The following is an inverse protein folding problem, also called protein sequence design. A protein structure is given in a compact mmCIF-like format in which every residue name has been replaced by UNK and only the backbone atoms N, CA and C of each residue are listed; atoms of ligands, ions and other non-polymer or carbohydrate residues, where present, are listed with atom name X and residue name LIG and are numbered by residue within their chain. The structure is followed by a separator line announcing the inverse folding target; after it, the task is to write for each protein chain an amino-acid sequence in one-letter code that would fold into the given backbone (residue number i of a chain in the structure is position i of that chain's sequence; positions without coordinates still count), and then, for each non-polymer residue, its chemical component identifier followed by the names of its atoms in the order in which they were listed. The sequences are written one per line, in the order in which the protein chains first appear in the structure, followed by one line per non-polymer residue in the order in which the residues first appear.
data_IF_040275489185
#
_entry.id   IF_040275489185
#
_cell.length_a   1.000
_cell.length_b   1.000
_cell.length_c   1.000
_cell.angle_alpha   90.00
_cell.angle_beta   90.00
_cell.angle_gamma   90.00
#
_symmetry.space_group_name_H-M   'P 1'
#
loop_
_entity.id
_entity.type
_entity.pdbx_description
1 polymer ?
#
# COMPACT_ATOMS: atom_id res chain seq x y z
N UNK A 1 1.69 -28.55 12.24
CA UNK A 1 1.30 -26.80 12.26
C UNK A 1 2.21 -26.41 13.49
N UNK A 2 2.86 -25.48 13.02
CA UNK A 2 4.35 -24.59 14.39
C UNK A 2 3.54 -24.03 14.01
N UNK A 3 4.08 -23.21 15.75
CA UNK A 3 4.02 -21.48 16.00
C UNK A 3 3.21 -20.16 15.25
N UNK A 4 3.37 -20.74 13.88
CA UNK A 4 3.24 -19.69 12.53
C UNK A 4 2.31 -18.89 11.87
N UNK A 5 1.41 -20.16 12.09
CA UNK A 5 0.24 -20.29 11.21
C UNK A 5 0.46 -20.13 9.33
N UNK A 6 1.65 -20.05 8.82
CA UNK A 6 1.98 -19.54 7.65
C UNK A 6 2.45 -20.88 6.90
N UNK A 7 1.28 -21.28 5.78
CA UNK A 7 1.47 -22.93 4.95
C UNK A 7 3.20 -22.66 4.10
N UNK A 8 4.11 -23.77 4.33
CA UNK A 8 5.34 -23.69 3.87
C UNK A 8 5.69 -23.15 2.41
N UNK A 9 4.48 -23.39 1.56
CA UNK A 9 4.75 -22.49 0.38
C UNK A 9 4.72 -21.02 0.37
N UNK A 10 4.08 -20.17 1.18
CA UNK A 10 4.05 -18.71 1.34
C UNK A 10 5.36 -18.34 1.94
N UNK A 11 6.17 -19.17 2.79
CA UNK A 11 7.17 -18.81 3.78
C UNK A 11 8.50 -18.45 2.60
N UNK A 12 9.07 -17.23 2.53
CA UNK A 12 10.48 -16.78 2.44
C UNK A 12 11.55 -17.96 3.01
N UNK A 13 12.38 -18.04 2.17
CA UNK A 13 13.80 -18.61 2.91
C UNK A 13 14.41 -17.85 3.89
N UNK A 14 14.99 -16.73 3.40
CA UNK A 14 15.58 -15.92 4.46
C UNK A 14 14.34 -14.85 4.67
N UNK A 15 14.51 -14.30 5.90
CA UNK A 15 13.80 -12.50 5.56
C UNK A 15 14.09 -11.73 5.06
N UNK A 16 13.29 -10.64 4.74
CA UNK A 16 14.09 -9.71 3.60
C UNK A 16 13.78 -8.22 4.63
N UNK A 17 14.73 -7.69 4.04
CA UNK A 17 15.10 -6.11 4.77
C UNK A 17 14.09 -5.67 4.37
N UNK A 18 13.82 -4.35 4.97
CA UNK A 18 13.92 -2.83 4.59
C UNK A 18 15.06 -2.13 4.80
N UNK A 19 15.11 -1.41 3.21
CA UNK A 19 16.01 -0.79 2.99
C UNK A 19 15.85 0.88 2.87
N UNK A 20 16.28 1.67 3.04
CA UNK A 20 15.87 3.27 2.94
C UNK A 20 17.04 4.11 2.74
N UNK A 21 16.99 4.81 1.69
CA UNK A 21 18.32 5.85 1.31
C UNK A 21 17.93 7.00 1.08
N UNK A 22 18.57 7.60 2.25
CA UNK A 22 17.91 9.50 2.62
C UNK A 22 19.32 9.87 2.53
N UNK A 23 19.28 10.60 0.79
CA UNK A 23 19.90 11.91 0.78
C UNK A 23 19.58 13.00 1.37
N UNK A 24 21.21 13.17 1.32
CA UNK A 24 21.35 14.21 2.43
C UNK A 24 21.70 15.58 2.35
N UNK A 25 21.19 16.72 2.46
CA UNK A 25 22.13 18.37 2.25
C UNK A 25 23.38 18.51 2.92
N UNK A 26 23.81 18.22 3.06
CA UNK A 26 25.33 17.85 3.88
C UNK A 26 26.20 18.06 2.75
N UNK A 27 27.35 19.09 2.72
CA UNK A 27 28.59 19.02 1.51
C UNK A 27 29.88 18.19 2.60
N UNK A 28 29.65 17.69 3.32
CA UNK A 28 30.90 16.46 3.92
C UNK A 28 30.42 15.80 4.79
N UNK A 29 31.06 14.68 5.22
CA UNK A 29 30.96 13.49 5.67
C UNK A 29 30.77 14.19 7.25
N UNK A 30 29.68 13.37 8.27
CA UNK A 30 29.62 13.54 9.77
C UNK A 30 30.23 11.84 10.34
N UNK A 31 30.57 12.48 11.96
CA UNK A 31 31.00 11.35 12.29
C UNK A 31 29.78 10.55 12.87
N UNK A 32 29.72 8.89 13.02
CA UNK A 32 28.56 8.09 13.65
C UNK A 32 28.03 8.94 14.91
N UNK A 33 29.52 8.95 15.83
CA UNK A 33 28.48 9.29 17.18
C UNK A 33 27.81 10.56 17.23
N UNK A 34 27.93 11.61 16.35
CA UNK A 34 27.49 12.66 15.98
C UNK A 34 25.95 12.60 15.96
N UNK A 35 25.91 11.55 14.65
CA UNK A 35 24.53 11.12 14.51
C UNK A 35 23.93 10.29 15.55
N UNK A 36 24.35 9.17 15.82
CA UNK A 36 23.94 8.47 16.75
C UNK A 36 23.61 9.35 18.16
N UNK A 37 24.37 10.66 18.29
CA UNK A 37 23.41 11.43 19.62
C UNK A 37 22.62 12.48 19.51
N UNK A 38 22.00 12.78 17.93
CA UNK A 38 21.11 13.08 17.48
C UNK A 38 19.43 12.71 17.13
N UNK A 39 19.88 11.32 16.65
CA UNK A 39 18.92 10.01 17.16
C UNK A 39 18.41 9.65 18.47
N UNK A 40 19.07 9.46 19.17
CA UNK A 40 19.05 9.49 20.73
C UNK A 40 18.22 10.55 21.33
N UNK A 41 18.68 11.98 20.64
CA UNK A 41 18.16 12.87 21.21
C UNK A 41 16.27 13.16 20.45
N UNK A 42 16.10 12.62 19.25
CA UNK A 42 14.88 12.35 18.66
C UNK A 42 14.01 11.61 19.14
N UNK A 43 14.75 9.99 19.35
CA UNK A 43 13.88 8.91 19.97
C UNK A 43 13.98 9.16 21.67
N UNK A 44 14.04 10.65 22.24
CA UNK A 44 14.28 10.33 23.60
C UNK A 44 14.91 8.89 24.95
N UNK A 45 15.78 8.54 23.91
CA UNK A 45 16.22 7.17 24.91
C UNK A 45 17.46 6.30 24.10
N UNK A 46 18.24 5.79 24.76
CA UNK A 46 19.79 5.39 24.52
C UNK A 46 19.81 4.97 23.19
N UNK A 47 20.35 4.78 22.58
CA UNK A 47 21.15 3.81 21.64
C UNK A 47 21.84 2.87 21.72
N UNK A 48 21.99 1.77 21.79
CA UNK A 48 22.96 0.62 22.11
C UNK A 48 23.75 0.20 20.93
N UNK A 49 25.01 0.77 20.60
CA UNK A 49 25.83 0.24 19.71
C UNK A 49 26.37 -1.19 19.83
N UNK A 50 26.08 -1.82 18.64
CA UNK A 50 26.39 -3.45 18.92
C UNK A 50 27.52 -3.89 18.10
N UNK A 51 27.72 -3.16 17.02
CA UNK A 51 28.93 -3.39 16.27
C UNK A 51 29.21 -1.57 15.39
N UNK A 52 30.64 -1.58 15.25
CA UNK A 52 31.10 -0.60 14.34
C UNK A 52 32.18 -1.57 13.14
N UNK A 53 31.29 -0.95 12.14
CA UNK A 53 31.49 -2.30 11.07
C UNK A 53 32.79 -1.41 10.06
N UNK A 54 33.94 -1.55 10.33
CA UNK A 54 35.56 -0.54 9.79
C UNK A 54 35.00 -0.62 8.39
N UNK A 55 35.39 0.58 7.75
CA UNK A 55 35.27 1.02 6.74
C UNK A 55 36.69 2.06 6.01
N UNK A 56 37.40 1.14 5.28
CA UNK A 56 38.48 1.74 4.67
C UNK A 56 38.59 2.58 3.30
N UNK A 57 36.93 3.15 3.35
CA UNK A 57 36.87 3.29 1.49
C UNK A 57 36.46 4.59 2.07
N UNK A 58 36.37 5.43 1.38
CA UNK A 58 36.08 7.42 1.42
C UNK A 58 34.53 7.35 1.06
N UNK A 59 34.10 6.11 0.04
CA UNK A 59 32.72 6.14 -0.26
C UNK A 59 32.01 6.04 0.75
N UNK A 60 32.65 4.76 1.48
CA UNK A 60 31.47 4.83 2.50
C UNK A 60 32.20 5.24 4.24
N UNK A 61 32.00 6.23 4.44
CA UNK A 61 32.99 6.83 5.99
C UNK A 61 32.49 5.94 6.73
N UNK A 62 31.12 5.73 7.19
CA UNK A 62 31.22 4.56 8.33
C UNK A 62 29.90 3.99 8.56
N UNK A 63 29.64 2.51 8.58
CA UNK A 63 28.57 1.91 9.18
C UNK A 63 28.30 1.45 10.61
N UNK A 64 27.89 1.43 10.99
CA UNK A 64 27.36 1.01 12.53
C UNK A 64 25.84 -0.01 12.89
N UNK A 65 26.02 -1.14 13.15
CA UNK A 65 25.04 -1.57 13.64
C UNK A 65 24.40 -1.36 15.20
N UNK A 66 23.23 -0.68 15.53
CA UNK A 66 22.44 -0.59 16.63
C UNK A 66 20.99 -0.97 17.28
N UNK A 67 21.02 -1.79 18.30
CA UNK A 67 19.70 -1.44 19.21
C UNK A 67 18.95 -0.40 19.55
N UNK A 68 17.72 -0.21 18.64
CA UNK A 68 17.09 1.04 19.20
C UNK A 68 16.23 0.78 19.85
N UNK A 69 15.55 0.90 21.08
CA UNK A 69 14.53 0.81 21.86
C UNK A 69 13.08 0.60 21.34
N UNK A 70 12.21 0.30 21.94
CA UNK A 70 10.78 -0.42 21.16
C UNK A 70 11.27 -1.30 19.58
N UNK A 71 12.34 -1.96 19.64
CA UNK A 71 12.91 -2.54 18.44
C UNK A 71 13.07 -3.69 18.68
N UNK A 72 12.72 -4.63 17.73
CA UNK A 72 13.21 -6.29 18.51
C UNK A 72 13.92 -6.69 17.52
N UNK A 73 14.23 -6.18 16.19
CA UNK A 73 15.74 -6.41 15.16
C UNK A 73 16.41 -5.27 15.33
N UNK A 74 18.01 -5.35 15.27
CA UNK A 74 18.86 -4.56 14.97
C UNK A 74 19.13 -3.63 14.17
N UNK A 75 19.29 -2.36 13.67
CA UNK A 75 19.26 -1.57 12.53
C UNK A 75 20.80 -0.81 11.98
N UNK A 76 20.95 -1.37 11.18
CA UNK A 76 21.99 -1.37 10.13
C UNK A 76 22.38 0.28 9.81
N UNK A 77 23.14 1.18 10.04
CA UNK A 77 22.75 2.62 9.20
C UNK A 77 24.47 2.47 9.12
N UNK A 78 24.57 3.26 7.84
CA UNK A 78 25.62 3.84 7.07
C UNK A 78 25.95 5.20 6.32
N UNK A 79 26.70 5.60 6.41
CA UNK A 79 26.85 6.73 5.46
C UNK A 79 27.47 6.79 4.22
N UNK A 80 26.84 6.70 3.20
CA UNK A 80 28.08 6.59 1.75
C UNK A 80 27.74 7.86 1.24
N UNK A 81 28.62 8.25 0.41
CA UNK A 81 28.27 8.88 -1.12
C UNK A 81 27.24 8.43 -1.88
N UNK A 82 26.74 9.16 -2.26
CA UNK A 82 25.65 9.69 -2.81
C UNK A 82 25.91 8.42 -4.29
N UNK A 83 24.80 7.44 -4.80
CA UNK A 83 24.75 7.33 -6.10
C UNK A 83 24.01 7.97 -7.17
N UNK A 84 24.21 7.70 -8.31
CA UNK A 84 23.00 8.00 -8.76
C UNK A 84 21.47 7.23 -8.39
N UNK A 85 20.66 8.54 -8.46
CA UNK A 85 19.15 7.60 -8.18
C UNK A 85 18.10 8.20 -9.22
N UNK A 86 17.79 7.09 -9.08
CA UNK A 86 16.29 7.24 -10.92
C UNK A 86 15.66 7.34 -9.78
N UNK A 87 14.29 8.06 -10.72
CA UNK A 87 13.26 8.03 -10.62
C UNK A 87 12.63 9.59 -9.56
N UNK A 88 13.36 10.01 -9.49
CA UNK A 88 13.19 11.23 -8.34
C UNK A 88 12.38 11.89 -8.93
N UNK A 89 11.33 12.58 -7.97
CA UNK A 89 10.31 13.63 -7.73
C UNK A 89 10.63 14.50 -8.26
N UNK A 90 10.10 14.94 -9.26
CA UNK A 90 10.65 16.58 -10.03
C UNK A 90 11.13 17.68 -8.70
N UNK A 91 9.79 17.69 -8.00
CA UNK A 91 10.04 18.70 -6.81
C UNK A 91 11.46 18.28 -5.70
N UNK A 92 11.87 17.47 -5.55
CA UNK A 92 13.18 17.17 -5.09
C UNK A 92 14.27 16.67 -5.94
N UNK A 93 14.13 16.71 -6.64
CA UNK A 93 15.32 16.42 -7.76
C UNK A 93 16.50 17.45 -7.81
N UNK A 94 16.35 18.32 -8.30
CA UNK A 94 17.60 19.38 -7.70
C UNK A 94 18.14 19.59 -6.37
N UNK A 95 17.66 18.88 -5.44
CA UNK A 95 18.32 18.66 -3.47
C UNK A 95 18.96 17.60 -4.03
N UNK A 96 18.10 16.59 -4.21
CA UNK A 96 18.50 15.11 -4.42
C UNK A 96 19.66 15.37 -5.16
N UNK A 97 19.78 15.99 -6.55
CA UNK A 97 21.16 15.80 -7.42
C UNK A 97 22.27 16.49 -6.45
N UNK A 98 22.28 17.55 -5.91
CA UNK A 98 23.10 18.32 -5.02
C UNK A 98 23.35 17.36 -3.80
N UNK A 99 23.22 15.77 -3.59
CA UNK A 99 23.63 15.66 -2.31
C UNK A 99 24.66 14.54 -2.51
N UNK A 100 25.95 15.24 -1.96
CA UNK A 100 26.93 14.12 -1.72
C UNK A 100 27.28 12.89 -0.53
N UNK A 101 26.04 12.92 -0.15
CA UNK A 101 25.87 11.84 0.81
C UNK A 101 24.70 10.83 1.03
N UNK A 102 24.71 10.01 1.08
CA UNK A 102 23.14 9.10 1.40
C UNK A 102 23.33 8.63 2.78
N UNK A 103 22.43 8.25 3.81
CA UNK A 103 22.09 7.63 4.82
C UNK A 103 21.73 6.45 3.92
N UNK A 104 22.08 4.90 4.72
CA UNK A 104 21.14 3.78 4.46
C UNK A 104 20.44 3.13 5.65
N UNK A 105 19.58 2.97 5.89
CA UNK A 105 19.47 2.23 6.81
C UNK A 105 18.49 1.49 6.75
N UNK A 106 19.26 -0.05 7.12
CA UNK A 106 18.18 -1.22 6.56
C UNK A 106 18.06 -2.00 8.22
N UNK A 107 16.90 -2.85 8.00
CA UNK A 107 16.40 -3.75 9.30
C UNK A 107 15.65 -4.66 9.05
N UNK A 108 15.15 -5.60 9.78
CA UNK A 108 13.90 -6.50 9.41
C UNK A 108 12.77 -5.82 10.03
N UNK A 109 11.37 -5.93 9.38
CA UNK A 109 10.18 -5.10 10.32
C UNK A 109 10.38 -6.78 11.51
N UNK A 110 9.24 -5.74 11.99
CA UNK A 110 8.25 -6.69 13.38
C UNK A 110 7.33 -7.34 12.54
N UNK A 111 7.06 -8.90 12.82
CA UNK A 111 6.56 -9.46 12.06
C UNK A 111 4.89 -9.48 12.91
N UNK A 112 4.97 -8.66 14.15
CA UNK A 112 3.70 -8.56 14.89
C UNK A 112 3.09 -7.30 14.38
N UNK A 113 3.51 -6.02 13.67
CA UNK A 113 3.38 -4.68 13.52
C UNK A 113 4.05 -4.02 12.84
N UNK A 114 4.26 -4.81 11.29
CA UNK A 114 5.25 -4.18 10.17
C UNK A 114 5.08 -2.70 9.89
N UNK A 115 4.01 -2.51 9.78
CA UNK A 115 3.50 -0.86 9.92
C UNK A 115 4.01 0.03 10.64
N UNK A 116 3.71 -0.10 11.60
CA UNK A 116 4.32 0.54 12.98
C UNK A 116 5.59 0.52 12.86
N UNK A 117 6.35 -0.71 13.00
CA UNK A 117 7.57 -0.32 12.78
C UNK A 117 8.64 -0.62 11.67
N UNK A 118 7.84 -0.03 10.21
CA UNK A 118 8.29 0.37 9.31
C UNK A 118 8.66 2.32 9.73
N UNK A 119 7.21 2.66 10.22
CA UNK A 119 6.97 4.46 10.96
C UNK A 119 8.04 4.47 11.78
N UNK A 120 8.75 3.41 12.28
CA UNK A 120 9.98 3.70 13.15
C UNK A 120 11.16 3.79 12.39
N UNK A 121 11.56 2.78 11.45
CA UNK A 121 12.63 3.19 10.43
C UNK A 121 12.77 4.45 9.72
N UNK A 122 11.70 4.75 9.23
CA UNK A 122 11.42 6.39 9.06
C UNK A 122 12.03 7.37 9.86
N UNK A 123 11.50 7.25 10.50
CA UNK A 123 12.00 8.39 12.10
C UNK A 123 13.17 8.12 12.37
N UNK A 124 14.05 7.12 12.12
CA UNK A 124 15.27 6.79 12.56
C UNK A 124 16.27 6.79 11.41
N UNK A 125 15.63 6.85 10.04
CA UNK A 125 16.15 7.08 8.91
C UNK A 125 16.42 8.85 8.42
N UNK A 126 15.21 9.52 9.10
CA UNK A 126 15.15 10.87 8.67
C UNK A 126 15.35 11.96 10.22
N UNK A 127 16.04 11.06 11.37
CA UNK A 127 16.44 11.76 12.54
C UNK A 127 17.79 12.66 12.52
N UNK A 128 18.47 12.80 10.76
CA UNK A 128 19.13 13.99 10.98
C UNK A 128 18.71 15.23 9.70
N UNK A 129 18.80 16.64 10.63
CA UNK A 129 18.47 17.64 10.32
C UNK A 129 18.48 17.64 8.59
N UNK A 130 19.59 17.20 7.81
CA UNK A 130 19.95 17.26 6.57
C UNK A 130 19.43 16.35 5.84
N UNK A 131 18.55 15.80 6.24
CA UNK A 131 17.69 14.49 5.59
C UNK A 131 16.73 15.48 4.38
N UNK A 132 16.24 14.88 3.12
CA UNK A 132 15.67 15.33 1.86
C UNK A 132 14.57 14.78 1.48
N UNK A 133 14.66 13.72 2.28
CA UNK A 133 14.08 12.62 1.39
C UNK A 133 13.68 11.47 2.21
N UNK A 134 13.28 9.98 2.11
CA UNK A 134 13.28 8.75 2.08
C UNK A 134 13.01 8.16 1.00
N UNK A 135 14.13 7.08 0.28
CA UNK A 135 13.71 6.46 -1.00
C UNK A 135 13.51 4.94 -0.41
N UNK A 136 12.28 4.30 -0.30
CA UNK A 136 12.24 2.96 0.01
C UNK A 136 12.51 2.51 -1.26
N UNK A 137 14.17 1.38 -0.96
CA UNK A 137 14.50 0.68 -2.15
C UNK A 137 14.21 -0.50 -2.05
N UNK A 138 12.97 -1.50 -1.34
CA UNK A 138 12.33 -2.18 -1.64
C UNK A 138 11.13 -1.89 -2.43
N UNK A 139 10.62 -0.88 -2.19
CA UNK A 139 9.15 -0.72 -3.43
C UNK A 139 9.62 0.55 -4.51
N UNK A 140 10.75 1.34 -4.54
CA UNK A 140 10.76 2.49 -5.12
C UNK A 140 10.55 3.62 -4.60
N UNK A 141 9.64 3.80 -4.17
CA UNK A 141 8.73 4.89 -3.48
C UNK A 141 9.60 5.81 -2.90
N UNK A 142 9.65 7.45 -3.63
CA UNK A 142 10.35 8.53 -2.62
C UNK A 142 8.61 9.18 -2.04
N UNK A 143 9.13 9.15 -0.57
CA UNK A 143 8.52 10.62 0.85
C UNK A 143 9.72 11.77 0.81
N UNK A 144 8.84 12.43 0.67
CA UNK A 144 9.15 13.67 0.73
C UNK A 144 9.33 14.07 2.22
N UNK A 145 9.45 15.70 2.89
CA UNK A 145 9.95 15.82 3.80
C UNK A 145 7.91 16.22 4.47
N UNK A 146 7.37 17.11 3.68
CA UNK A 146 5.71 17.22 3.79
C UNK A 146 5.07 15.79 3.81
N UNK A 147 5.18 14.84 3.38
CA UNK A 147 4.57 13.36 3.52
C UNK A 147 4.92 12.68 5.15
N UNK A 148 6.72 13.02 5.08
CA UNK A 148 6.90 12.22 6.34
C UNK A 148 6.26 12.72 7.12
N UNK A 149 6.63 14.28 7.40
CA UNK A 149 6.36 14.91 8.65
C UNK A 149 4.50 14.66 8.99
N UNK A 150 3.99 14.70 7.80
CA UNK A 150 2.48 14.50 7.73
C UNK A 150 1.55 13.29 7.76
N UNK A 151 2.06 12.57 6.91
CA UNK A 151 1.17 11.12 6.54
C UNK A 151 1.72 10.27 7.39
N UNK A 152 3.08 9.91 6.96
CA UNK A 152 3.44 9.11 7.76
C UNK A 152 4.16 8.60 8.97
N UNK A 153 4.40 9.81 9.57
CA UNK A 153 4.93 10.06 11.55
C UNK A 153 3.76 10.68 12.44
N UNK A 154 2.24 10.44 11.57
CA UNK A 154 1.06 10.71 12.11
C UNK A 154 1.17 10.01 13.46
N UNK A 155 1.50 10.71 14.52
CA UNK A 155 0.77 9.93 15.62
C UNK A 155 0.06 9.41 16.59
N UNK A 156 -1.10 9.71 15.84
CA UNK A 156 -2.58 9.12 15.85
C UNK A 156 -2.82 7.94 15.08
N UNK A 157 -2.58 7.88 13.66
CA UNK A 157 -2.64 6.62 12.48
C UNK A 157 -1.41 5.95 12.66
N UNK A 158 -0.27 6.22 12.83
CA UNK A 158 0.85 5.94 11.99
C UNK A 158 0.91 5.70 10.97
N UNK A 159 1.76 5.26 9.67
CA UNK A 159 1.82 5.47 8.65
C UNK A 159 1.01 4.34 7.60
N UNK A 160 -0.14 4.61 6.54
CA UNK A 160 -0.79 3.59 5.80
C UNK A 160 -0.36 2.53 5.39
N UNK A 161 -1.18 1.22 5.56
CA UNK A 161 -0.53 0.18 5.47
C UNK A 161 0.48 -0.20 4.03
N UNK A 162 -0.11 0.85 2.89
CA UNK A 162 0.07 0.66 1.60
C UNK A 162 1.56 1.30 1.23
N UNK A 163 2.19 1.98 2.52
CA UNK A 163 3.49 2.06 2.57
C UNK A 163 4.73 0.76 2.29
N UNK A 164 3.79 -0.57 2.73
CA UNK A 164 4.45 -1.41 3.05
C UNK A 164 5.12 -2.49 1.39
N UNK A 165 4.31 -2.16 0.49
CA UNK A 165 4.12 -2.61 -0.82
C UNK A 165 3.48 -1.70 -1.95
N UNK A 166 4.07 -1.99 -3.31
CA UNK A 166 3.51 -1.29 -4.34
C UNK A 166 3.48 -2.12 -5.15
N UNK A 167 2.16 -1.77 -5.90
CA UNK A 167 1.92 -2.50 -7.26
C UNK A 167 2.58 -2.17 -8.45
N UNK A 168 2.98 -2.46 -8.71
CA UNK A 168 4.13 -2.58 -10.37
C UNK A 168 3.03 -3.29 -11.32
N UNK A 169 3.36 -2.48 -12.54
CA UNK A 169 2.81 -3.11 -13.73
C UNK A 169 3.59 -3.18 -14.63
N UNK A 170 3.11 -4.43 -16.40
CA UNK A 170 4.34 -4.35 -17.17
C UNK A 170 3.77 -4.84 -18.34
N UNK A 171 3.84 -3.93 -19.25
CA UNK A 171 3.23 -4.08 -20.30
C UNK A 171 3.85 -4.18 -21.64
N UNK A 172 4.16 -5.25 -22.57
CA UNK A 172 4.48 -4.63 -23.92
C UNK A 172 3.64 -4.26 -24.78
N UNK A 173 2.90 -3.53 -24.90
CA UNK A 173 1.70 -2.54 -25.87
C UNK A 173 2.34 -1.60 -24.97
N UNK A 174 2.82 -0.25 -25.74
CA UNK A 174 2.50 0.98 -25.73
C UNK A 174 1.16 1.65 -25.40
N UNK A 175 -0.15 1.38 -25.97
CA UNK A 175 -1.48 1.11 -25.89
C UNK A 175 -1.58 0.30 -24.80
N UNK A 176 -2.02 0.58 -23.64
CA UNK A 176 -1.80 -0.26 -21.97
C UNK A 176 -3.67 -1.12 -22.47
N UNK A 177 -4.83 -0.53 -23.46
CA UNK A 177 -6.26 -0.48 -23.73
C UNK A 177 -6.00 -2.03 -24.38
N UNK A 178 -4.62 -2.01 -25.12
CA UNK A 178 -5.23 -3.02 -26.36
C UNK A 178 -4.13 -4.18 -26.08
N UNK A 179 -3.20 -4.54 -25.02
CA UNK A 179 -2.81 -5.42 -24.58
C UNK A 179 -2.45 -6.42 -23.15
N UNK A 180 -1.97 -7.31 -22.64
CA UNK A 180 -2.04 -8.15 -21.70
C UNK A 180 -0.92 -7.23 -20.67
N UNK A 181 -1.22 -7.00 -19.34
CA UNK A 181 -0.49 -6.53 -18.61
C UNK A 181 -0.11 -7.53 -17.40
N UNK A 182 1.38 -7.96 -16.70
CA UNK A 182 1.22 -8.73 -15.74
C UNK A 182 1.64 -7.58 -14.48
N UNK A 183 0.41 -8.04 -13.43
CA UNK A 183 0.62 -6.72 -12.18
C UNK A 183 1.10 -7.26 -10.72
N UNK A 184 2.13 -7.29 -10.27
CA UNK A 184 3.02 -7.76 -8.93
C UNK A 184 2.87 -6.62 -8.33
N UNK A 185 3.18 -7.20 -6.75
CA UNK A 185 3.19 -6.41 -5.63
C UNK A 185 4.80 -6.72 -5.41
N UNK A 186 5.48 -5.27 -5.00
CA UNK A 186 7.02 -5.33 -4.23
C UNK A 186 6.52 -4.82 -2.95
N UNK A 187 7.74 -5.50 -1.92
CA UNK A 187 7.57 -5.16 -0.19
C UNK A 187 6.96 -5.75 0.19
N UNK A 188 5.97 -7.03 0.08
CA UNK A 188 5.65 -8.20 0.87
C UNK A 188 6.54 -8.94 1.60
N UNK A 189 7.40 -9.20 0.61
CA UNK A 189 8.14 -10.38 1.39
C UNK A 189 9.42 -10.22 3.01
N UNK A 190 9.39 -8.52 2.83
CA UNK A 190 9.99 -8.19 3.85
C UNK A 190 8.84 -8.16 4.95
N UNK A 191 7.56 -7.96 4.95
CA UNK A 191 6.33 -8.43 6.00
C UNK A 191 5.84 -10.29 5.95
N UNK A 192 7.23 -11.22 5.45
CA UNK A 192 7.07 -11.91 5.88
C UNK A 192 5.83 -12.96 5.10
N UNK A 193 5.14 -12.07 3.77
CA UNK A 193 4.09 -12.32 3.22
C UNK A 193 4.88 -12.92 1.60
N UNK A 194 4.15 -13.82 1.07
CA UNK A 194 4.44 -13.86 -0.55
C UNK A 194 4.22 -12.67 -1.47
N UNK A 195 5.20 -12.26 -2.07
CA UNK A 195 4.61 -11.27 -3.34
C UNK A 195 3.57 -11.44 -3.78
N UNK A 196 2.32 -10.66 -4.54
CA UNK A 196 0.88 -10.90 -4.92
C UNK A 196 1.52 -10.32 -6.79
N UNK A 197 0.69 -11.71 -7.68
CA UNK A 197 0.36 -10.85 -8.85
C UNK A 197 -0.42 -11.81 -9.64
N UNK A 198 -0.60 -10.63 -10.89
CA UNK A 198 -1.80 -11.29 -11.33
C UNK A 198 -1.15 -11.40 -12.91
N UNK A 199 -1.76 -12.38 -13.87
CA UNK A 199 -0.94 -12.52 -14.59
C UNK A 199 -1.79 -12.65 -15.95
N UNK A 200 -1.68 -11.97 -17.25
CA UNK A 200 -2.53 -12.07 -18.48
C UNK A 200 -3.26 -11.18 -18.27
N UNK A 201 -3.59 -10.34 -17.57
CA UNK A 201 -5.18 -9.54 -17.38
C UNK A 201 -4.85 -8.31 -18.48
N UNK A 202 -6.05 -8.39 -18.89
CA UNK A 202 -6.51 -7.65 -20.11
C UNK A 202 -6.22 -6.30 -19.67
N UNK A 203 -5.57 -5.22 -20.36
CA UNK A 203 -4.91 -3.85 -19.65
C UNK A 203 -6.10 -2.79 -19.90
N UNK A 204 -7.30 -3.14 -20.09
CA UNK A 204 -8.73 -2.47 -19.94
C UNK A 204 -9.03 -2.70 -18.95
N UNK A 205 -8.46 -3.37 -17.98
CA UNK A 205 -8.88 -4.22 -16.65
C UNK A 205 -7.76 -3.96 -15.53
N UNK A 206 -6.43 -3.58 -15.94
CA UNK A 206 -5.49 -3.11 -15.42
C UNK A 206 -5.87 -3.15 -13.84
N UNK A 207 -6.51 -1.12 -14.09
CA UNK A 207 -6.50 -0.26 -12.67
C UNK A 207 -7.59 -1.61 -11.86
N UNK A 208 -9.11 -2.18 -12.46
CA UNK A 208 -9.67 -2.48 -11.31
C UNK A 208 -8.68 -3.77 -10.65
N UNK A 209 -7.69 -4.44 -11.27
CA UNK A 209 -7.06 -5.89 -11.21
C UNK A 209 -5.82 -5.24 -9.97
N UNK A 210 -5.44 -3.91 -10.22
CA UNK A 210 -4.43 -3.56 -9.23
C UNK A 210 -5.19 -2.91 -7.75
N UNK A 211 -5.93 -2.48 -7.95
CA UNK A 211 -7.03 -2.16 -6.64
C UNK A 211 -7.72 -3.29 -6.09
N UNK A 212 -7.75 -4.46 -6.56
CA UNK A 212 -7.89 -5.44 -5.94
C UNK A 212 -6.79 -6.65 -4.90
N UNK A 213 -5.60 -6.76 -6.15
CA UNK A 213 -4.71 -7.15 -5.90
C UNK A 213 -3.58 -6.20 -4.47
N UNK A 214 -4.15 -5.06 -4.10
CA UNK A 214 -4.13 -4.19 -3.13
C UNK A 214 -4.57 -4.26 -1.81
N UNK A 215 -6.09 -4.69 -2.23
CA UNK A 215 -7.17 -5.06 -1.07
C UNK A 215 -6.18 -6.70 -0.75
N UNK A 216 -6.56 -7.51 -1.71
CA UNK A 216 -5.43 -8.73 -1.10
C UNK A 216 -4.35 -8.55 -0.28
N UNK A 217 -3.29 -7.73 -0.52
CA UNK A 217 -2.40 -7.61 0.50
C UNK A 217 -2.31 -6.91 1.55
N UNK A 218 -3.68 -5.90 1.83
CA UNK A 218 -3.82 -5.47 3.02
C UNK A 218 -4.30 -6.66 4.37
N UNK A 219 -5.47 -7.42 3.38
CA UNK A 219 -6.32 -8.65 4.11
C UNK A 219 -5.11 -9.90 4.93
N UNK A 220 -4.36 -9.88 3.35
CA UNK A 220 -3.50 -10.98 3.86
C UNK A 220 -2.39 -10.59 5.18
N UNK A 221 -2.29 -9.29 5.21
CA UNK A 221 -1.08 -8.55 6.16
C UNK A 221 -1.98 -9.03 7.72
N UNK A 222 -3.12 -9.37 7.46
CA UNK A 222 -3.90 -9.66 9.07
C UNK A 222 -4.27 -11.05 9.15
N UNK A 223 -4.85 -11.76 7.73
CA UNK A 223 -5.21 -12.71 8.23
C UNK A 223 -3.93 -13.88 8.10
N UNK A 224 -3.05 -13.93 7.28
CA UNK A 224 -1.55 -14.05 6.70
C UNK A 224 -2.65 -14.85 5.32
N UNK A 225 -1.17 -15.47 4.52
CA UNK A 225 -1.65 -15.82 3.19
C UNK A 225 -2.38 -17.60 3.50
N UNK A 226 -3.77 -17.70 3.02
CA UNK A 226 -4.52 -19.28 3.21
C UNK A 226 -3.44 -19.87 2.34
N UNK A 227 -3.76 -21.51 2.81
CA UNK A 227 -2.97 -22.47 2.38
C UNK A 227 -3.29 -22.35 0.41
N UNK A 228 -2.18 -22.80 -0.55
CA UNK A 228 -2.51 -22.92 -1.72
C UNK A 228 -3.81 -23.73 -2.07
N UNK A 229 -4.78 -22.72 -3.32
CA UNK A 229 -6.01 -23.30 -3.86
C UNK A 229 -6.90 -23.46 -2.78
N UNK A 230 -7.06 -23.01 -1.24
CA UNK A 230 -8.03 -22.58 -0.46
C UNK A 230 -8.65 -21.21 -1.12
N UNK A 231 -9.78 -20.98 -1.13
CA UNK A 231 -10.86 -19.86 -1.81
C UNK A 231 -10.46 -18.65 -0.68
N UNK A 232 -10.57 -17.93 -1.10
CA UNK A 232 -9.81 -16.90 0.45
C UNK A 232 -11.06 -15.22 0.00
N UNK A 233 -11.77 -15.06 0.75
CA UNK A 233 -12.70 -14.05 0.45
C UNK A 233 -12.41 -12.49 0.38
N UNK A 234 -12.70 -11.90 -0.61
CA UNK A 234 -12.12 -11.14 -0.79
C UNK A 234 -13.31 -9.72 -1.20
N UNK A 235 -14.52 -10.00 -0.12
CA UNK A 235 -15.69 -9.28 -0.31
C UNK A 235 -16.71 -10.30 -0.48
N UNK A 236 -18.26 -9.86 0.10
CA UNK A 236 -19.51 -10.46 -0.18
C UNK A 236 -19.71 -11.33 -1.63
N UNK A 237 -19.52 -12.77 -1.41
CA UNK A 237 -19.66 -13.80 -2.76
C UNK A 237 -18.79 -13.08 -3.50
N UNK A 238 -17.13 -13.51 -3.16
CA UNK A 238 -15.89 -12.64 -3.99
C UNK A 238 -14.79 -13.38 -3.57
N UNK A 239 -14.71 -14.49 -3.99
CA UNK A 239 -13.55 -15.23 -3.59
C UNK A 239 -12.32 -15.63 -4.74
N UNK A 240 -10.78 -15.87 -4.14
CA UNK A 240 -9.75 -15.85 -5.29
C UNK A 240 -9.25 -16.87 -4.88
N UNK A 241 -8.31 -17.78 -5.82
CA UNK A 241 -7.37 -18.80 -5.20
C UNK A 241 -6.11 -18.24 -5.17
N UNK A 242 -5.04 -18.32 -4.21
CA UNK A 242 -3.35 -18.30 -4.36
C UNK A 242 -2.89 -19.35 -4.70
N UNK A 243 -1.63 -19.25 -6.11
CA UNK A 243 -1.63 -20.50 -6.49
C UNK A 243 0.05 -19.68 -6.60
N UNK A 244 1.33 -20.62 -6.34
CA UNK A 244 2.25 -20.55 -6.17
C UNK A 244 2.84 -20.57 -7.85
N UNK A 245 3.61 -19.33 -7.93
CA UNK A 245 3.54 -18.87 -9.51
C UNK A 245 4.23 -19.76 -10.17
N UNK A 246 5.28 -20.49 -9.51
CA UNK A 246 5.76 -21.81 -10.71
C UNK A 246 4.57 -22.26 -11.15
N UNK A 247 3.71 -22.86 -10.40
CA UNK A 247 2.24 -23.64 -11.10
C UNK A 247 1.64 -23.25 -11.73
N UNK A 248 1.41 -21.48 -11.92
CA UNK A 248 0.53 -20.51 -12.27
C UNK A 248 1.37 -20.56 -13.87
N UNK A 249 2.77 -20.62 -13.98
CA UNK A 249 2.85 -20.20 -15.00
C UNK A 249 2.96 -21.41 -15.93
N UNK A 250 3.00 -22.60 -15.50
CA UNK A 250 3.09 -23.73 -16.44
C UNK A 250 2.10 -23.68 -17.68
N UNK A 251 0.97 -23.20 -17.70
CA UNK A 251 0.00 -22.82 -18.52
C UNK A 251 0.42 -21.80 -19.49
N UNK A 252 1.12 -20.93 -19.26
CA UNK A 252 1.65 -19.38 -20.14
C UNK A 252 2.06 -20.25 -21.46
N UNK A 253 1.89 -19.12 -22.44
CA UNK A 253 2.51 -19.23 -23.38
C UNK A 253 3.84 -18.98 -23.62
N UNK A 254 5.21 -19.33 -24.34
CA UNK A 254 6.65 -18.88 -24.75
C UNK A 254 6.40 -17.35 -24.79
N UNK A 255 7.20 -16.80 -23.82
CA UNK A 255 7.24 -15.11 -24.18
C UNK A 255 6.78 -14.58 -23.67
N UNK A 256 5.50 -15.00 -22.73
CA UNK A 256 4.31 -14.39 -21.87
C UNK A 256 4.97 -13.57 -20.99
N UNK A 257 4.74 -12.16 -20.70
CA UNK A 257 4.95 -11.20 -19.64
C UNK A 257 4.78 -12.53 -18.32
N UNK A 258 5.64 -11.95 -17.39
CA UNK A 258 5.88 -13.07 -16.44
C UNK A 258 6.32 -14.24 -16.49
N UNK A 259 6.32 -14.67 -17.71
CA UNK A 259 7.08 -16.19 -17.46
C UNK A 259 8.82 -16.06 -17.01
N UNK A 260 9.75 -17.08 -16.85
CA UNK A 260 10.39 -17.66 -16.06
C UNK A 260 11.41 -16.83 -16.68
N UNK A 261 11.75 -16.40 -17.73
CA UNK A 261 12.70 -16.11 -18.75
C UNK A 261 12.39 -13.87 -18.94
N UNK A 262 11.47 -14.30 -18.47
CA UNK A 262 10.98 -12.15 -18.70
C UNK A 262 10.89 -12.18 -16.92
N UNK A 263 10.88 -12.76 -16.01
CA UNK A 263 11.33 -12.26 -14.44
C UNK A 263 13.02 -12.44 -14.44
N UNK A 264 13.54 -13.17 -15.10
CA UNK A 264 14.79 -13.64 -14.70
C UNK A 264 15.57 -11.94 -15.73
N UNK A 265 14.78 -11.48 -16.78
CA UNK A 265 15.37 -10.52 -17.60
C UNK A 265 15.41 -8.94 -16.91
N UNK A 266 13.88 -8.53 -16.14
CA UNK A 266 13.40 -7.69 -15.56
C UNK A 266 13.83 -7.24 -14.37
N UNK A 267 14.50 -8.00 -13.85
CA UNK A 267 15.29 -7.76 -12.17
C UNK A 267 16.68 -8.63 -12.33
N UNK A 268 17.74 -7.45 -11.71
CA UNK A 268 18.77 -7.87 -11.47
C UNK A 268 19.80 -7.92 -10.34
N UNK A 269 18.62 -7.60 -9.40
CA UNK A 269 18.54 -7.64 -7.78
C UNK A 269 18.81 -9.07 -7.59
N UNK A 270 19.41 -9.05 -6.40
CA UNK A 270 20.35 -10.53 -5.49
C UNK A 270 19.95 -10.27 -4.18
N UNK A 271 19.56 -11.03 -3.77
CA UNK A 271 18.31 -11.51 -4.35
C UNK A 271 17.38 -11.44 -5.22
N UNK A 272 16.71 -12.24 -6.50
CA UNK A 272 15.92 -11.56 -7.46
C UNK A 272 14.53 -11.75 -6.81
N UNK A 273 13.86 -10.43 -6.96
CA UNK A 273 12.01 -10.45 -5.44
C UNK A 273 11.40 -11.22 -6.56
N UNK A 274 11.65 -11.14 -8.00
CA UNK A 274 10.64 -11.30 -9.11
C UNK A 274 10.64 -13.04 -9.20
N UNK A 275 11.80 -13.27 -8.77
CA UNK A 275 11.86 -15.26 -8.74
C UNK A 275 11.76 -16.07 -7.45
N UNK A 276 11.49 -15.13 -6.08
CA UNK A 276 11.06 -15.39 -5.04
C UNK A 276 9.77 -15.95 -4.61
N UNK A 277 9.42 -15.98 -3.13
CA UNK A 277 8.10 -16.75 -3.42
C UNK A 277 7.06 -15.76 -3.30
N UNK A 278 5.98 -16.05 -4.05
CA UNK A 278 5.06 -15.64 -4.76
C UNK A 278 3.63 -16.08 -4.92
N UNK A 279 2.41 -15.33 -4.95
CA UNK A 279 1.13 -16.04 -5.16
C UNK A 279 0.91 -15.54 -6.56
N UNK A 280 0.35 -16.23 -7.01
CA UNK A 280 -0.30 -15.66 -8.41
C UNK A 280 -1.96 -16.11 -8.22
N UNK A 281 -2.65 -14.42 -7.62
CA UNK A 281 -3.75 -14.36 -7.49
C UNK A 281 -4.37 -14.93 -8.61
N UNK A 282 -5.81 -16.11 -8.36
CA UNK A 282 -6.75 -16.75 -9.70
C UNK A 282 -7.86 -16.34 -9.17
N UNK A 283 -8.49 -17.20 -10.70
CA UNK A 283 -9.88 -17.52 -9.82
C UNK A 283 -10.19 -18.91 -9.80
N UNK A 284 -11.32 -19.26 -8.64
CA UNK A 284 -11.51 -20.37 -7.54
C UNK A 284 -11.57 -21.87 -8.27
N UNK A 285 -12.24 -21.67 -9.35
CA UNK A 285 -11.63 -23.05 -10.56
C UNK A 285 -10.62 -22.68 -11.73
N UNK A 286 -9.79 -23.54 -11.66
CA UNK A 286 -8.99 -23.54 -12.96
C UNK A 286 -9.33 -24.26 -14.29
N UNK A 287 -9.51 -23.86 -15.11
CA UNK A 287 -10.43 -24.18 -16.80
C UNK A 287 -9.17 -25.30 -17.50
N UNK A 288 -9.80 -26.29 -18.27
CA UNK A 288 -9.17 -26.97 -18.96
C UNK A 288 -9.76 -29.04 -18.44
N UNK A 289 -10.48 -29.87 -19.48
CA UNK A 289 -10.14 -30.90 -18.74
C UNK A 289 -9.02 -32.04 -18.84
N UNK A 290 -8.09 -31.58 -19.43
CA UNK A 290 -7.00 -32.48 -19.28
C UNK A 290 -5.72 -32.21 -18.58
N UNK A 291 -5.56 -30.15 -18.86
CA UNK A 291 -4.17 -29.68 -17.99
C UNK A 291 -5.24 -28.19 -17.56
N UNK A 292 -4.76 -28.50 -15.87
CA UNK A 292 -5.35 -27.23 -15.28
C UNK A 292 -4.94 -25.71 -15.53
N UNK A 293 -5.49 -24.76 -16.27
CA UNK A 293 -5.13 -23.70 -16.53
C UNK A 293 -5.82 -22.36 -15.29
N UNK A 294 -4.61 -22.66 -14.75
CA UNK A 294 -5.03 -21.14 -13.52
C UNK A 294 -4.76 -19.76 -14.43
N UNK A 295 -6.61 -18.98 -14.29
CA UNK A 295 -6.62 -17.72 -14.94
C UNK A 295 -6.74 -16.94 -13.78
N UNK A 296 -6.91 -15.57 -14.42
CA UNK A 296 -6.63 -14.17 -13.53
C UNK A 296 -8.77 -14.38 -13.20
N UNK A 297 -8.63 -13.72 -12.02
CA UNK A 297 -10.03 -13.56 -11.28
C UNK A 297 -11.27 -12.73 -12.51
N UNK A 298 -11.43 -12.23 -13.44
CA UNK A 298 -11.88 -11.38 -14.18
C UNK A 298 -13.47 -11.07 -13.59
N UNK A 299 -13.85 -12.00 -12.66
CA UNK A 299 -15.30 -11.93 -12.00
C UNK A 299 -15.20 -10.51 -10.90
N UNK A 300 -13.53 -11.57 -9.93
CA UNK A 300 -13.69 -10.09 -8.95
C UNK A 300 -13.53 -8.78 -9.16
N UNK A 301 -12.18 -8.93 -10.60
CA UNK A 301 -12.06 -7.91 -11.16
C UNK A 301 -12.77 -6.76 -11.12
N UNK A 302 -13.96 -7.09 -12.35
CA UNK A 302 -15.18 -6.27 -12.52
C UNK A 302 -16.07 -6.13 -11.45
N UNK A 303 -15.72 -6.62 -10.22
CA UNK A 303 -16.84 -6.12 -9.11
C UNK A 303 -16.23 -4.69 -8.74
N UNK A 304 -14.85 -5.19 -8.21
CA UNK A 304 -13.82 -3.86 -8.14
C UNK A 304 -13.84 -2.45 -8.94
N UNK A 305 -14.50 -3.03 -10.31
CA UNK A 305 -14.40 -1.79 -11.01
C UNK A 305 -16.23 -0.97 -10.83
N UNK A 306 -16.85 -1.46 -9.90
CA UNK A 306 -17.73 -0.69 -9.81
C UNK A 306 -17.93 0.35 -8.09
N UNK A 307 -18.38 1.38 -8.63
CA UNK A 307 -18.27 2.98 -7.22
C UNK A 307 -18.73 1.94 -6.45
N UNK A 308 -19.79 1.50 -6.47
CA UNK A 308 -20.56 1.05 -5.37
C UNK A 308 -19.76 -0.57 -4.64
N UNK A 309 -19.00 -1.14 -4.88
CA UNK A 309 -18.46 -2.10 -5.18
C UNK A 309 -17.72 -2.27 -3.58
N UNK A 310 -18.71 -3.43 -2.98
CA UNK A 310 -18.47 -4.35 -1.47
C UNK A 310 -16.99 -5.32 -1.45
N UNK A 311 -16.08 -4.18 -0.84
CA UNK A 311 -14.94 -5.31 -0.82
C UNK A 311 -14.58 -5.19 1.34
N UNK A 312 -13.82 -6.03 1.78
CA UNK A 312 -13.12 -6.33 2.55
C UNK A 312 -11.75 -5.69 2.41
N UNK A 313 -11.52 -4.96 3.70
CA UNK A 313 -10.45 -4.43 4.17
C UNK A 313 -10.02 -4.84 5.52
N UNK A 314 -8.57 -4.41 5.87
CA UNK A 314 -8.00 -4.71 6.98
C UNK A 314 -8.52 -3.61 8.07
N UNK A 315 -8.47 -4.22 8.95
CA UNK A 315 -9.23 -3.09 10.51
C UNK A 315 -7.89 -2.45 10.48
N UNK A 316 -6.75 -2.30 10.36
CA UNK A 316 -5.82 -1.06 10.44
C UNK A 316 -6.39 0.24 9.05
N UNK A 317 -6.81 -0.90 8.07
CA UNK A 317 -6.91 0.64 6.96
C UNK A 317 -8.77 1.25 7.21
N UNK A 318 -8.89 0.47 7.61
CA UNK A 318 -10.72 0.19 8.36
C UNK A 318 -10.61 1.84 9.17
N UNK A 319 -10.21 1.51 10.47
CA UNK A 319 -9.37 2.67 11.46
C UNK A 319 -9.26 3.49 10.80
N UNK A 320 -7.87 3.52 9.95
CA UNK A 320 -7.33 4.88 9.14
C UNK A 320 -8.11 5.22 8.44
N UNK A 321 -8.57 4.78 7.21
CA UNK A 321 -9.85 5.94 6.72
C UNK A 321 -10.91 6.43 7.00
N UNK A 322 -11.63 5.43 8.77
CA UNK A 322 -12.80 6.08 9.26
C UNK A 322 -12.13 8.07 9.91
N UNK A 323 -11.10 7.26 10.31
CA UNK A 323 -10.70 8.77 11.19
C UNK A 323 -10.40 10.09 10.26
N UNK A 324 -10.01 9.63 8.74
CA UNK A 324 -9.24 10.34 7.86
C UNK A 324 -10.71 10.94 7.43
N UNK A 325 -11.99 10.46 6.98
CA UNK A 325 -12.87 10.31 6.49
C UNK A 325 -13.83 11.31 7.39
N UNK A 326 -14.12 11.00 8.66
CA UNK A 326 -14.63 11.99 9.97
C UNK A 326 -13.57 13.38 9.94
N UNK A 327 -12.27 13.52 9.81
CA UNK A 327 -11.97 14.63 9.87
C UNK A 327 -11.98 15.96 8.89
N UNK A 328 -12.65 15.19 7.60
CA UNK A 328 -12.59 15.64 6.44
C UNK A 328 -13.58 15.66 6.00
N UNK A 329 -14.24 15.42 6.75
CA UNK A 329 -16.36 15.34 6.21
C UNK A 329 -16.55 16.66 5.89
N UNK A 330 -16.59 17.63 7.15
CA UNK A 330 -16.73 19.07 6.98
C UNK A 330 -16.18 20.06 5.76
N UNK A 331 -15.25 19.11 5.03
CA UNK A 331 -14.74 19.93 3.78
C UNK A 331 -16.11 19.11 2.71
N UNK A 332 -15.87 18.09 2.75
CA UNK A 332 -16.69 16.93 1.76
C UNK A 332 -18.43 17.74 1.66
N UNK A 333 -18.52 18.20 2.64
CA UNK A 333 -20.18 18.36 3.03
C UNK A 333 -20.38 20.12 2.52
N UNK A 334 -19.29 20.91 2.65
CA UNK A 334 -18.45 22.50 1.74
C UNK A 334 -18.70 22.28 0.70
N UNK A 335 -17.81 21.20 0.27
CA UNK A 335 -17.89 21.19 -1.10
C UNK A 335 -19.11 20.96 -2.40
N UNK A 336 -19.74 20.09 -1.40
CA UNK A 336 -21.42 19.31 -1.57
C UNK A 336 -22.55 20.71 -1.65
N UNK A 337 -21.94 21.69 -0.72
CA UNK A 337 -23.30 22.24 -0.32
C UNK A 337 -22.88 23.76 -1.67
N UNK A 338 -21.30 24.15 -1.93
CA UNK A 338 -20.69 24.81 -2.56
C UNK A 338 -21.28 24.73 -4.35
N UNK A 339 -21.66 23.38 -4.82
CA UNK A 339 -21.98 22.90 -5.91
C UNK A 339 -22.97 21.71 -6.02
N UNK A 340 -24.46 22.10 -5.46
CA UNK A 340 -25.12 21.39 -5.55
C UNK A 340 -25.63 20.41 -6.46
N UNK A 341 -25.65 21.38 -7.77
CA UNK A 341 -26.24 20.56 -8.86
C UNK A 341 -25.09 19.72 -9.35
N UNK A 342 -24.77 18.76 -9.76
CA UNK A 342 -24.31 17.41 -10.59
C UNK A 342 -23.04 16.56 -9.85
N UNK A 343 -23.63 17.30 -8.30
CA UNK A 343 -22.19 16.29 -7.37
C UNK A 343 -23.35 15.77 -6.61
N UNK A 344 -22.74 14.68 -6.43
CA UNK A 344 -23.33 13.80 -5.40
C UNK A 344 -22.64 13.52 -4.47
N UNK A 345 -22.90 13.43 -3.08
CA UNK A 345 -22.05 13.21 -1.61
C UNK A 345 -22.53 11.93 -0.99
N UNK A 346 -21.80 10.80 -1.37
CA UNK A 346 -21.80 9.68 -0.87
C UNK A 346 -21.18 9.63 1.37
N UNK A 347 -22.02 8.57 1.49
CA UNK A 347 -20.98 8.29 2.94
C UNK A 347 -21.36 6.70 3.43
N UNK A 348 -20.39 6.33 3.61
CA UNK A 348 -19.93 5.14 4.10
C UNK A 348 -20.28 5.11 5.91
N UNK A 349 -21.04 3.87 5.68
CA UNK A 349 -21.35 4.14 7.48
C UNK A 349 -21.85 2.52 7.82
N UNK A 350 -21.70 2.31 8.88
CA UNK A 350 -21.84 1.15 9.68
C UNK A 350 -23.61 0.73 9.52
N UNK A 351 -23.98 -0.42 9.67
CA UNK A 351 -25.07 -0.71 9.68
C UNK A 351 -25.08 -2.01 11.11
N UNK A 352 -26.17 -2.50 11.32
CA UNK A 352 -26.52 -3.35 12.25
C UNK A 352 -25.38 -4.18 12.21
N UNK A 353 -25.22 -5.25 12.99
CA UNK A 353 -24.78 -6.13 13.60
C UNK A 353 -25.37 -7.60 12.91
N UNK A 354 -24.43 -8.33 12.18
CA UNK A 354 -24.70 -9.80 11.91
C UNK A 354 -24.54 -10.59 13.11
N UNK A 355 -25.42 -12.09 12.99
CA UNK A 355 -25.38 -12.94 14.05
C UNK A 355 -24.18 -13.81 14.23
N UNK A 356 -23.22 -13.20 13.93
CA UNK A 356 -21.62 -13.41 14.41
C UNK A 356 -21.01 -11.87 14.64
N UNK A 357 -21.54 -11.03 14.53
CA UNK A 357 -20.93 -9.65 15.32
C UNK A 357 -20.19 -8.85 14.26
N UNK A 358 -20.15 -9.29 13.10
CA UNK A 358 -19.68 -9.27 11.53
C UNK A 358 -20.53 -6.96 11.76
N UNK A 359 -19.97 -6.47 11.25
CA UNK A 359 -20.77 -4.99 11.13
C UNK A 359 -20.61 -4.76 9.59
N UNK A 360 -22.06 -4.58 8.56
CA UNK A 360 -22.09 -4.51 7.77
C UNK A 360 -22.09 -3.08 7.16
N UNK A 361 -21.10 -2.85 6.35
CA UNK A 361 -21.35 -1.34 6.03
C UNK A 361 -21.63 -1.07 4.67
N UNK A 362 -22.48 -0.22 4.79
CA UNK A 362 -23.38 0.77 3.64
C UNK A 362 -22.74 1.92 3.03
N UNK A 363 -23.19 2.08 1.52
CA UNK A 363 -22.93 3.51 1.10
C UNK A 363 -24.55 4.05 0.72
N UNK A 364 -24.09 5.43 1.76
CA UNK A 364 -25.61 5.84 1.62
C UNK A 364 -25.23 7.13 0.46
N UNK A 365 -26.20 7.64 0.15
CA UNK A 365 -26.51 8.93 -1.15
C UNK A 365 -27.01 9.82 -0.03
N UNK A 366 -26.01 11.08 0.53
CA UNK A 366 -26.44 11.53 1.72
C UNK A 366 -27.60 12.96 1.09
N UNK A 367 -28.52 12.66 1.56
CA UNK A 367 -30.22 13.91 1.36
C UNK A 367 -29.90 15.49 2.20
N UNK A 368 -29.73 15.18 3.38
CA UNK A 368 -29.13 16.40 4.19
C UNK A 368 -27.61 16.11 5.16
N UNK A 369 -27.08 17.15 5.83
CA UNK A 369 -26.35 16.83 7.17
C UNK A 369 -26.96 18.25 7.73
N UNK A 370 -26.28 17.71 8.98
CA UNK A 370 -26.80 18.11 10.15
C UNK A 370 -25.40 18.53 11.08
N UNK A 371 -25.18 19.06 12.52
CA UNK A 371 -24.12 19.74 13.00
C UNK A 371 -23.93 17.96 13.16
N UNK A 372 -24.22 17.01 13.70
CA UNK A 372 -24.04 16.02 14.30
C UNK A 372 -24.07 14.15 13.68
N UNK A 373 -24.38 14.64 12.27
CA UNK A 373 -25.06 13.77 11.39
C UNK A 373 -25.69 14.39 10.00
N UNK A 374 -26.77 13.26 10.06
CA UNK A 374 -27.74 13.55 8.64
C UNK A 374 -28.86 12.12 8.55
N UNK A 375 -29.21 12.57 7.02
CA UNK A 375 -30.02 11.79 6.49
C UNK A 375 -29.57 11.25 5.00
N UNK A 376 -29.72 10.43 4.70
CA UNK A 376 -29.71 9.23 3.47
C UNK A 376 -30.35 8.41 2.83
N UNK A 377 -29.66 7.91 1.92
CA UNK A 377 -30.61 6.51 1.17
C UNK A 377 -29.63 5.78 0.88
N UNK A 378 -30.25 4.55 1.23
CA UNK A 378 -29.11 3.16 1.19
C UNK A 378 -28.67 2.94 -0.51
N UNK A 379 -27.89 2.55 -0.85
CA UNK A 379 -27.82 2.91 -2.74
C UNK A 379 -27.67 1.56 -3.35
N UNK A 380 -27.55 0.44 -2.50
CA UNK A 380 -27.92 -1.21 -2.41
C UNK A 380 -28.61 -1.59 -1.48
N UNK A 381 -29.05 -3.09 -2.08
CA UNK A 381 -29.85 -3.94 -0.76
C UNK A 381 -29.16 -4.49 0.47
N UNK A 382 -29.16 -4.14 1.32
CA UNK A 382 -28.56 -5.04 2.69
C UNK A 382 -28.51 -6.31 3.02
N UNK A 383 -27.61 -7.08 3.65
CA UNK A 383 -27.67 -7.61 4.31
C UNK A 383 -29.09 -8.31 5.51
N UNK A 384 -28.91 -7.35 6.29
CA UNK A 384 -30.85 -7.06 7.12
C UNK A 384 -31.44 -6.75 6.72
N UNK A 385 -31.63 -6.82 5.03
CA UNK A 385 -32.91 -6.86 4.60
C UNK A 385 -33.58 -5.84 4.08
N UNK A 386 -32.59 -3.99 3.84
CA UNK A 386 -33.19 -2.79 3.74
C UNK A 386 -33.26 -2.95 2.07
N UNK A 387 -33.86 -2.29 1.49
CA UNK A 387 -33.67 -2.48 0.19
C UNK A 387 -33.37 -0.76 -0.48
N UNK A 388 -32.43 -1.33 -1.82
CA UNK A 388 -32.04 0.48 -2.49
C UNK A 388 -32.85 1.41 -2.44
N UNK A 389 -32.84 2.30 -1.82
CA UNK A 389 -33.42 3.56 -1.60
C UNK A 389 -34.13 3.72 -0.31
N UNK A 390 -33.76 2.87 0.85
CA UNK A 390 -34.23 3.21 2.06
C UNK A 390 -33.99 4.32 2.95
N UNK A 391 -34.68 5.04 3.08
CA UNK A 391 -34.15 5.92 4.57
C UNK A 391 -33.25 5.10 5.14
N UNK A 392 -32.35 6.39 6.00
CA UNK A 392 -31.16 6.15 7.24
C UNK A 392 -30.92 7.32 7.43
N UNK A 393 -31.10 7.36 8.58
CA UNK A 393 -30.02 8.62 9.43
C UNK A 393 -28.60 8.22 10.09
N UNK A 394 -28.15 8.77 9.94
CA UNK A 394 -26.68 8.62 9.96
C UNK A 394 -25.75 10.12 11.14
N UNK A 395 -24.79 9.14 12.11
CA UNK A 395 -23.97 10.11 12.49
C UNK A 395 -22.59 10.36 11.91
N UNK A 396 -22.58 11.97 12.12
CA UNK A 396 -21.07 11.93 11.89
C UNK A 396 -19.92 11.50 12.20
N UNK A 397 -19.59 10.98 13.51
CA UNK A 397 -19.08 9.68 14.49
C UNK A 397 -18.76 8.56 13.54
N UNK A 398 -19.79 8.29 13.16
CA UNK A 398 -20.14 6.85 12.49
C UNK A 398 -19.92 6.78 11.23
N UNK A 399 -19.11 7.92 10.48
CA UNK A 399 -18.58 7.55 8.73
C UNK A 399 -17.10 7.14 8.92
N UNK A 400 -17.58 6.32 8.12
CA UNK A 400 -16.14 5.04 7.88
C UNK A 400 -15.55 5.91 6.54
N UNK A 401 -15.93 6.08 5.69
CA UNK A 401 -15.92 6.45 4.34
C UNK A 401 -16.67 7.91 3.73
N UNK A 402 -16.16 8.88 2.97
CA UNK A 402 -17.00 9.70 2.14
C UNK A 402 -16.29 9.77 0.41
N UNK A 403 -17.29 10.05 -0.31
CA UNK A 403 -17.92 10.04 -1.98
C UNK A 403 -17.75 11.29 -2.78
N UNK A 404 -17.33 12.06 -3.21
CA UNK A 404 -17.74 13.04 -4.00
C UNK A 404 -17.70 12.66 -5.23
N UNK A 405 -18.51 12.67 -5.97
CA UNK A 405 -19.29 11.91 -7.57
C UNK A 405 -19.34 13.01 -8.18
N UNK A 406 -18.70 13.08 -9.64
CA UNK A 406 -19.25 13.67 -10.75
C UNK A 406 -19.12 13.18 -11.95
N UNK A 407 -20.56 13.09 -12.52
CA UNK A 407 -20.40 12.14 -13.71
C UNK A 407 -20.03 10.44 -13.41
N UNK A 408 -18.56 10.51 -14.37
CA UNK A 408 -17.84 8.97 -13.87
C UNK A 408 -16.57 9.16 -12.63
N UNK A 409 -16.11 10.57 -12.26
CA UNK A 409 -14.89 11.40 -11.91
C UNK A 409 -15.59 11.12 -10.15
N UNK A 410 -15.16 10.71 -9.51
CA UNK A 410 -15.07 10.42 -7.72
C UNK A 410 -14.01 10.65 -7.00
N UNK A 411 -13.56 11.26 -6.41
CA UNK A 411 -12.46 11.49 -5.14
C UNK A 411 -13.66 10.97 -3.37
N UNK A 412 -12.46 10.90 -2.46
CA UNK A 412 -13.11 10.60 -1.71
C UNK A 412 -11.73 11.08 -0.27
N UNK A 413 -11.91 10.26 1.24
CA UNK A 413 -10.72 11.30 2.24
C UNK A 413 -9.18 11.03 1.83
N UNK A 414 -8.93 10.02 1.24
CA UNK A 414 -7.14 9.49 1.17
C UNK A 414 -7.16 10.49 -0.78
N UNK A 415 -7.76 10.93 -1.32
CA UNK A 415 -7.57 11.56 -2.40
C UNK A 415 -6.43 12.66 -1.76
N UNK A 416 -5.51 12.97 -2.75
CA UNK A 416 -4.63 14.20 -2.05
C UNK A 416 -5.31 15.89 -3.58
N UNK A 417 -6.43 15.21 -3.61
CA UNK A 417 -7.39 16.54 -3.75
C UNK A 417 -8.46 17.27 -3.07
N UNK A 418 -8.48 18.47 -3.31
CA UNK A 418 -9.17 19.21 -2.42
C UNK A 418 -10.12 19.26 -2.66
N UNK A 419 -11.17 19.15 -1.93
CA UNK A 419 -12.67 18.58 -2.26
C UNK A 419 -13.57 19.91 -2.87
N UNK A 420 -12.90 21.37 -2.41
CA UNK A 420 -13.23 22.42 -3.26
C UNK A 420 -12.76 22.06 -4.51
N UNK A 421 -11.61 21.93 -4.69
CA UNK A 421 -11.18 22.20 -6.45
C UNK A 421 -11.65 21.08 -7.15
N UNK A 422 -12.52 20.37 -6.61
CA UNK A 422 -13.20 18.91 -7.65
C UNK A 422 -14.38 19.54 -7.74
N UNK A 423 -14.73 20.21 -6.53
CA UNK A 423 -16.35 20.83 -6.65
C UNK A 423 -16.36 21.57 -7.11
N UNK A 424 -15.06 22.90 -7.68
CA UNK A 424 -15.41 23.52 -8.71
C UNK A 424 -14.85 23.02 -10.08
N UNK A 425 -14.28 22.09 -9.94
CA UNK A 425 -14.13 21.49 -11.44
C UNK A 425 -12.68 21.76 -12.36
N UNK A 426 -11.74 21.92 -11.06
CA UNK A 426 -11.10 22.57 -11.47
C UNK A 426 -9.32 21.29 -12.17
N UNK A 427 -9.71 20.28 -11.88
CA UNK A 427 -8.80 18.95 -11.97
C UNK A 427 -9.38 17.97 -13.04
N UNK A 428 -10.59 18.33 -13.73
CA UNK A 428 -10.98 17.14 -14.95
C UNK A 428 -9.96 17.82 -16.21
N UNK A 429 -8.71 18.88 -15.97
CA UNK A 429 -8.28 18.55 -17.51
C UNK A 429 -6.39 18.78 -17.34
N UNK A 430 -6.09 17.52 -16.44
CA UNK A 430 -4.78 17.06 -15.99
C UNK A 430 -4.77 15.37 -16.02
N UNK A 431 -4.49 14.45 -17.37
CA UNK A 431 -4.38 13.39 -17.59
C UNK A 431 -4.87 12.60 -18.27
N UNK A 432 -4.04 12.50 -19.36
CA UNK A 432 -4.36 11.75 -20.38
C UNK A 432 -2.75 10.82 -20.67
#
# INVERSE_FOLDING_TARGET
MDSGGTHPAWRPEEPWPVTFAVPLSVGAPFEADAFLAGLAGVLEASVEVLEFLPSADERNPWSVVVRVPGRAAPVVISLERTKRMDEVPPAIAGRVAASRFTLIVESLLDAEDPRIDWGKLVGIATAHEGSIAVLDASTGQWFDEAEIDGELLDAEFGPPEDVLWRVQAVSTSEDLEQGTVWLFTRGLLRCGLPELELLEVPGARASAASRMLDAVAGLLLEDGPPPPEIPYSIGPGIDVALIPWREAIEALDPESLGDEADRAALSQETPNPLLARRAAVCDIEPKGSFKRIWTWPGQAAAHFSSADASIYRSDAATVRSSAIARRSWSRAVAARASTPEGLVLLAGIPLDRDVEGRVEHAWIQVDSVEDDGGTGRILRNTRDGRAAGTPVEFQAADIDGWRLVRGEATIGPEDRIDPMDFAAGRETRGGA
#
